data_IF_110435033078
#
_entry.id   IF_110435033078
#
_cell.length_a   1.000
_cell.length_b   1.000
_cell.length_c   1.000
_cell.angle_alpha   90.00
_cell.angle_beta   90.00
_cell.angle_gamma   90.00
#
_symmetry.space_group_name_H-M   'P 1'
#
loop_
_entity.id
_entity.type
_entity.pdbx_description
1 polymer ?
#
# COMPACT_ATOMS: atom_id res chain seq x y z
N UNK A 1 -30.50 22.72 25.16
CA UNK A 1 -30.00 23.24 23.36
C UNK A 1 -28.58 22.25 23.98
N UNK A 2 -28.58 20.84 23.84
CA UNK A 2 -27.48 19.89 24.26
C UNK A 2 -26.61 20.26 22.41
N UNK A 3 -25.77 21.07 22.36
CA UNK A 3 -25.24 21.09 21.43
C UNK A 3 -24.40 19.62 21.02
N UNK A 4 -24.74 18.61 20.26
CA UNK A 4 -24.16 17.65 19.82
C UNK A 4 -22.92 18.01 18.40
N UNK A 5 -21.60 18.09 19.52
CA UNK A 5 -20.46 18.29 18.84
C UNK A 5 -20.17 17.15 17.99
N UNK A 6 -20.75 16.80 16.99
CA UNK A 6 -20.15 15.86 15.91
C UNK A 6 -19.08 15.60 16.24
N UNK A 7 -18.05 14.63 16.79
CA UNK A 7 -16.66 14.14 16.21
C UNK A 7 -16.92 14.14 14.32
N UNK A 8 -15.99 14.95 14.10
CA UNK A 8 -15.59 14.93 12.72
C UNK A 8 -14.47 14.30 12.91
N UNK A 9 -14.67 12.56 11.81
CA UNK A 9 -13.45 11.63 11.75
C UNK A 9 -12.11 12.27 11.35
N UNK A 10 -11.31 12.49 11.89
CA UNK A 10 -9.95 12.76 10.99
C UNK A 10 -9.02 11.71 10.62
N UNK A 11 -8.56 11.60 9.66
CA UNK A 11 -7.59 11.00 9.33
C UNK A 11 -5.93 11.06 9.82
N UNK A 12 -5.63 9.74 10.27
CA UNK A 12 -3.93 10.18 11.04
C UNK A 12 -3.36 8.80 10.46
N UNK A 13 -2.23 9.49 10.53
CA UNK A 13 -0.66 8.73 10.55
C UNK A 13 -1.02 6.84 10.83
N UNK A 14 -0.55 6.25 10.21
CA UNK A 14 -0.60 4.69 10.85
C UNK A 14 0.66 4.50 11.85
N UNK A 15 0.50 3.72 12.58
CA UNK A 15 1.74 3.95 13.82
C UNK A 15 2.42 2.26 13.33
N UNK A 16 3.87 2.79 12.67
CA UNK A 16 4.70 1.96 12.42
C UNK A 16 4.81 0.66 13.55
N UNK A 17 5.12 -0.92 12.88
CA UNK A 17 4.95 -1.55 13.82
C UNK A 17 6.65 -1.85 13.96
N UNK A 18 7.14 -1.21 13.97
CA UNK A 18 8.99 -1.43 13.59
C UNK A 18 9.20 -0.16 13.85
N UNK A 19 11.03 0.18 14.71
CA UNK A 19 11.42 1.22 15.20
C UNK A 19 11.86 1.87 12.99
N UNK A 20 12.29 3.28 12.88
CA UNK A 20 12.88 3.46 11.34
C UNK A 20 13.50 2.98 11.01
N UNK A 21 14.79 2.88 11.28
CA UNK A 21 15.38 2.21 11.15
C UNK A 21 15.58 0.68 10.74
N UNK A 22 14.90 0.21 11.35
CA UNK A 22 15.16 -1.48 11.38
C UNK A 22 14.21 -2.44 10.14
N UNK A 23 14.60 -1.45 9.09
CA UNK A 23 14.36 -1.97 7.91
C UNK A 23 15.49 -1.92 7.22
N UNK A 24 16.45 -1.40 7.89
CA UNK A 24 17.83 -1.16 6.87
C UNK A 24 18.76 -2.60 7.24
N UNK A 25 19.14 -3.11 5.72
CA UNK A 25 19.91 -1.56 5.16
C UNK A 25 18.64 -1.93 3.24
N UNK A 26 17.36 -2.60 3.58
CA UNK A 26 16.60 -3.01 2.61
C UNK A 26 15.86 -1.41 2.08
N UNK A 27 15.41 -0.80 3.73
CA UNK A 27 14.70 0.61 3.65
C UNK A 27 15.67 1.41 4.02
N UNK A 28 16.45 2.34 3.92
CA UNK A 28 17.12 2.92 5.11
C UNK A 28 16.38 3.82 5.95
N UNK A 29 16.31 4.51 7.25
CA UNK A 29 16.00 5.25 7.82
C UNK A 29 15.66 6.69 7.33
N UNK A 30 16.87 7.12 6.41
CA UNK A 30 16.19 8.27 5.54
C UNK A 30 15.26 8.43 4.92
N UNK A 31 14.98 6.87 3.65
CA UNK A 31 13.80 6.82 2.93
C UNK A 31 12.57 7.15 3.76
N UNK A 32 12.77 6.29 5.23
CA UNK A 32 11.21 6.21 6.19
C UNK A 32 10.86 7.62 6.58
N UNK A 33 12.10 8.50 6.81
CA UNK A 33 11.77 9.82 7.30
C UNK A 33 11.10 10.68 6.27
N UNK A 34 11.94 10.85 5.10
CA UNK A 34 10.71 11.22 3.99
C UNK A 34 9.60 10.82 3.66
N UNK A 35 9.49 9.25 3.42
CA UNK A 35 8.42 8.23 3.13
C UNK A 35 7.48 8.52 3.84
N UNK A 36 7.45 8.15 4.78
CA UNK A 36 6.47 8.22 5.84
C UNK A 36 6.68 9.37 6.67
N UNK A 37 7.25 10.25 6.94
CA UNK A 37 7.45 11.10 7.68
C UNK A 37 7.07 12.81 6.86
N UNK A 38 7.55 12.65 6.06
CA UNK A 38 7.10 13.77 5.43
C UNK A 38 6.15 13.55 3.66
N UNK A 39 6.23 12.48 3.16
CA UNK A 39 5.21 12.14 1.80
C UNK A 39 3.85 12.12 2.61
N UNK A 40 3.95 10.93 3.18
CA UNK A 40 2.45 10.01 4.37
C UNK A 40 1.40 10.93 4.75
N UNK A 41 2.99 12.07 5.49
CA UNK A 41 1.81 12.89 6.06
C UNK A 41 1.39 14.30 5.69
N UNK A 42 2.07 14.52 4.40
CA UNK A 42 1.30 15.24 3.34
C UNK A 42 0.28 15.31 3.10
N UNK A 43 -0.11 13.94 2.71
CA UNK A 43 -1.33 13.41 1.70
C UNK A 43 -2.58 13.32 2.87
N UNK A 44 -2.22 12.73 4.23
CA UNK A 44 -2.94 12.84 5.10
C UNK A 44 -3.24 14.07 5.48
N UNK A 45 -2.35 15.27 5.51
CA UNK A 45 -2.96 16.91 5.63
C UNK A 45 -3.50 17.03 4.85
N UNK A 46 -3.24 16.63 3.48
CA UNK A 46 -4.06 17.24 2.41
C UNK A 46 -5.51 16.78 2.64
N UNK A 47 -5.54 15.46 2.60
CA UNK A 47 -6.79 14.90 2.88
C UNK A 47 -8.10 15.63 3.34
N UNK A 48 -7.28 15.50 5.14
CA UNK A 48 -7.78 16.37 6.61
C UNK A 48 -8.63 17.88 5.73
N UNK A 49 -7.95 18.45 4.90
CA UNK A 49 -7.98 19.77 4.68
C UNK A 49 -8.82 19.89 3.37
N UNK A 50 -9.26 18.65 2.64
CA UNK A 50 -9.83 18.58 1.30
C UNK A 50 -11.42 17.77 1.19
N UNK A 51 -11.61 17.11 2.38
CA UNK A 51 -12.83 16.66 2.61
C UNK A 51 -13.59 17.31 3.44
N UNK A 52 -13.19 18.46 4.54
CA UNK A 52 -14.05 19.51 5.24
C UNK A 52 -15.27 20.28 4.16
N UNK A 53 -15.86 19.80 4.90
CA UNK A 53 -17.51 20.50 3.88
C UNK A 53 -18.28 19.63 2.58
N UNK A 54 -17.46 18.35 2.03
CA UNK A 54 -17.53 17.75 1.41
C UNK A 54 -18.71 16.42 1.58
N UNK A 55 -19.47 16.21 0.33
CA UNK A 55 -19.73 14.42 1.07
C UNK A 55 -19.40 13.33 1.36
N UNK A 56 -17.45 13.65 1.18
CA UNK A 56 -16.98 12.67 1.64
C UNK A 56 -16.28 12.76 2.88
N UNK A 57 -16.73 14.14 4.15
CA UNK A 57 -16.86 14.07 5.51
C UNK A 57 -17.28 13.19 6.38
N UNK A 58 -16.13 13.02 7.08
CA UNK A 58 -16.99 11.28 8.23
C UNK A 58 -16.75 10.45 7.33
N UNK A 59 -16.32 9.72 5.94
CA UNK A 59 -16.25 8.95 5.42
C UNK A 59 -14.95 8.36 5.43
N UNK A 60 -14.79 6.56 5.50
CA UNK A 60 -13.70 6.58 5.48
C UNK A 60 -13.10 6.17 4.25
N UNK A 61 -11.15 5.97 4.38
CA UNK A 61 -10.67 6.20 3.37
C UNK A 61 -10.59 5.50 2.77
N UNK A 62 -11.00 3.39 2.65
CA UNK A 62 -11.12 2.67 1.71
C UNK A 62 -12.94 3.46 0.94
N UNK A 63 -13.79 3.86 2.13
CA UNK A 63 -14.87 4.57 1.34
C UNK A 63 -14.64 5.46 0.18
N UNK A 64 -13.97 6.73 0.34
CA UNK A 64 -13.72 7.48 -0.38
C UNK A 64 -12.94 7.09 -1.44
N UNK A 65 -11.84 5.99 -1.52
CA UNK A 65 -10.88 5.52 -2.82
C UNK A 65 -11.74 4.73 -3.61
N UNK A 66 -12.79 4.11 -2.89
CA UNK A 66 -14.01 3.42 -3.70
C UNK A 66 -14.70 4.11 -5.00
N UNK A 67 -15.36 5.45 -4.53
CA UNK A 67 -16.48 6.09 -4.99
C UNK A 67 -15.57 7.22 -5.64
N UNK A 68 -14.92 7.94 -5.16
CA UNK A 68 -14.36 9.33 -5.41
C UNK A 68 -13.86 9.37 -6.90
N UNK A 69 -14.83 10.40 -7.68
CA UNK A 69 -14.19 10.71 -9.14
C UNK A 69 -12.48 11.12 -9.42
N UNK A 70 -12.05 10.73 -10.01
CA UNK A 70 -10.61 11.32 -10.14
C UNK A 70 -10.54 12.96 -9.73
N UNK A 71 -9.24 13.39 -9.36
CA UNK A 71 -8.90 14.55 -8.71
C UNK A 71 -8.20 14.63 -7.49
N UNK A 72 -8.55 16.00 -6.62
CA UNK A 72 -7.85 15.85 -5.53
C UNK A 72 -8.08 14.95 -4.48
N UNK A 73 -9.58 14.85 -4.16
CA UNK A 73 -10.00 14.11 -2.82
C UNK A 73 -9.09 12.43 -3.40
N UNK A 74 -9.38 11.91 -4.28
CA UNK A 74 -9.21 10.50 -4.54
C UNK A 74 -7.25 10.45 -4.93
N UNK A 75 -6.88 11.57 -5.09
CA UNK A 75 -5.49 11.50 -5.23
C UNK A 75 -4.85 11.25 -3.86
N UNK A 76 -5.48 11.91 -2.83
CA UNK A 76 -4.44 12.14 -1.56
C UNK A 76 -5.45 10.68 -0.90
N UNK A 77 -6.74 10.69 -1.01
CA UNK A 77 -6.99 9.37 -0.06
C UNK A 77 -6.39 8.26 -0.39
N UNK A 78 -6.09 8.13 -1.63
CA UNK A 78 -5.30 7.16 -2.52
C UNK A 78 -4.05 6.91 -2.07
N UNK A 79 -3.55 7.90 -2.07
CA UNK A 79 -2.19 7.97 -1.33
C UNK A 79 -1.76 7.61 -0.10
N UNK A 80 -2.65 8.14 1.02
CA UNK A 80 -3.16 7.06 2.32
C UNK A 80 -2.93 6.20 2.46
N UNK A 81 -4.13 5.11 1.71
CA UNK A 81 -4.65 4.04 1.88
C UNK A 81 -3.42 3.79 1.39
N UNK A 82 -2.91 3.69 -0.01
CA UNK A 82 -1.73 3.01 -0.25
C UNK A 82 -0.40 2.69 0.60
N UNK A 83 -0.24 4.05 1.43
CA UNK A 83 0.96 4.42 2.23
C UNK A 83 0.54 3.81 3.39
N UNK A 84 -0.28 3.77 3.94
CA UNK A 84 -0.93 2.79 5.03
C UNK A 84 -0.71 1.23 5.08
N UNK A 85 -1.18 0.69 3.99
CA UNK A 85 -1.16 -0.65 3.72
C UNK A 85 0.49 -0.80 3.43
N UNK A 86 1.51 0.03 2.38
CA UNK A 86 2.72 -0.40 2.06
C UNK A 86 3.93 -0.27 3.22
N UNK A 87 3.61 0.30 4.82
CA UNK A 87 4.13 0.65 5.99
C UNK A 87 3.70 -0.72 6.73
N UNK A 88 2.16 -0.55 6.67
CA UNK A 88 1.93 -1.80 7.79
C UNK A 88 2.70 -3.36 7.10
N UNK A 89 2.67 -3.75 6.21
CA UNK A 89 3.06 -5.15 5.47
C UNK A 89 4.65 -5.59 5.85
N UNK A 90 5.40 -4.87 6.23
CA UNK A 90 6.96 -5.03 6.36
C UNK A 90 7.22 -5.48 7.98
N UNK A 91 7.87 -6.20 7.91
CA UNK A 91 8.76 -6.58 9.54
C UNK A 91 10.31 -6.73 9.03
N UNK A 92 10.95 -6.09 9.85
CA UNK A 92 12.58 -6.79 10.23
C UNK A 92 13.01 -7.90 10.50
N UNK A 93 12.09 -8.73 10.38
CA UNK A 93 12.74 -10.49 11.23
C UNK A 93 11.17 -11.31 10.37
N UNK A 94 10.79 -11.12 9.28
CA UNK A 94 9.87 -12.33 8.85
C UNK A 94 10.33 -13.50 9.16
N UNK A 95 8.97 -14.09 10.31
CA UNK A 95 9.14 -15.61 10.43
C UNK A 95 9.10 -16.53 9.50
N UNK A 96 8.42 -16.20 8.02
CA UNK A 96 9.36 -16.91 7.11
C UNK A 96 8.86 -16.09 5.19
N UNK A 97 9.98 -16.84 4.60
CA UNK A 97 10.07 -15.74 3.49
C UNK A 97 9.14 -16.21 2.56
N UNK A 98 7.63 -16.60 2.54
CA UNK A 98 7.13 -17.29 1.76
C UNK A 98 5.56 -17.37 2.63
N UNK A 99 4.32 -16.89 1.79
CA UNK A 99 3.20 -17.40 2.74
C UNK A 99 2.57 -18.55 2.96
N UNK A 100 1.91 -18.83 4.32
CA UNK A 100 1.53 -20.16 4.27
C UNK A 100 0.00 -19.95 4.51
N UNK A 101 -0.38 -21.00 5.19
CA UNK A 101 -2.33 -21.03 5.52
C UNK A 101 -2.96 -20.70 3.88
N UNK A 102 -4.07 -20.20 3.99
CA UNK A 102 -4.98 -19.79 3.31
C UNK A 102 -4.12 -18.83 1.83
N UNK A 103 -3.72 -18.10 2.13
CA UNK A 103 -2.35 -17.44 1.22
C UNK A 103 -1.84 -18.16 0.09
N UNK A 104 -1.22 -18.73 0.96
CA UNK A 104 -0.17 -20.01 -0.03
C UNK A 104 -1.19 -21.28 -0.81
N UNK A 105 -2.31 -21.66 -0.40
CA UNK A 105 -3.17 -21.97 -1.25
C UNK A 105 -4.08 -21.63 -1.75
N UNK A 106 -4.45 -20.04 -2.37
CA UNK A 106 -4.73 -19.20 -2.96
C UNK A 106 -3.91 -18.99 -4.03
N UNK A 107 -2.30 -18.91 -3.61
CA UNK A 107 -1.09 -18.59 -4.71
C UNK A 107 -0.87 -19.89 -5.41
N UNK A 108 -1.12 -20.69 -4.74
CA UNK A 108 -1.28 -22.25 -5.79
C UNK A 108 -2.02 -22.81 -6.24
N UNK A 109 -2.78 -22.34 -6.15
CA UNK A 109 -4.30 -22.32 -7.04
C UNK A 109 -4.76 -21.34 -8.55
N UNK A 110 -4.02 -20.01 -8.03
CA UNK A 110 -3.98 -18.97 -9.38
C UNK A 110 -2.95 -18.72 -9.69
N UNK A 111 -1.38 -19.19 -9.91
CA UNK A 111 -0.23 -18.95 -9.96
C UNK A 111 0.67 -19.95 -10.28
N UNK A 112 0.03 -21.06 -9.58
CA UNK A 112 0.96 -22.58 -9.91
C UNK A 112 1.64 -22.66 -8.82
N UNK A 113 2.51 -21.37 -8.52
CA UNK A 113 3.48 -21.90 -7.18
C UNK A 113 3.67 -20.58 -6.85
N UNK A 114 4.46 -20.34 -5.36
CA UNK A 114 4.93 -18.98 -4.92
C UNK A 114 6.05 -18.33 -5.86
N UNK A 115 6.82 -19.17 -6.93
CA UNK A 115 7.41 -18.15 -7.54
C UNK A 115 7.03 -17.72 -8.86
N UNK A 116 6.42 -18.36 -9.51
CA UNK A 116 5.43 -17.58 -10.23
C UNK A 116 4.73 -16.60 -9.89
N UNK A 117 4.13 -16.31 -9.07
CA UNK A 117 3.88 -15.60 -8.57
C UNK A 117 4.27 -14.32 -8.11
N UNK A 118 5.69 -14.54 -7.39
CA UNK A 118 6.76 -13.35 -6.95
C UNK A 118 7.44 -13.16 -8.53
N UNK A 119 7.53 -13.89 -9.44
CA UNK A 119 7.94 -13.16 -10.72
C UNK A 119 6.68 -12.32 -11.72
N UNK A 120 5.51 -12.34 -11.75
CA UNK A 120 4.36 -12.12 -12.34
C UNK A 120 4.79 -10.65 -11.04
N UNK A 121 4.46 -10.91 -10.30
CA UNK A 121 4.24 -9.39 -9.10
C UNK A 121 5.51 -8.55 -9.34
N UNK A 122 6.49 -8.93 -9.31
CA UNK A 122 7.99 -8.55 -9.77
C UNK A 122 7.96 -7.66 -10.90
N UNK A 123 7.60 -8.45 -12.14
CA UNK A 123 7.37 -8.42 -13.46
C UNK A 123 6.44 -6.87 -13.95
N UNK A 124 5.57 -7.20 -12.76
CA UNK A 124 4.54 -6.06 -13.36
C UNK A 124 4.95 -4.84 -12.39
N UNK A 125 5.73 -4.59 -11.51
CA UNK A 125 6.13 -3.64 -10.48
C UNK A 125 7.28 -3.01 -11.49
N UNK A 126 8.02 -3.84 -12.21
CA UNK A 126 9.30 -3.19 -12.87
C UNK A 126 8.78 -2.65 -14.01
N UNK A 127 7.62 -2.95 -14.93
CA UNK A 127 7.15 -2.95 -16.02
C UNK A 127 5.77 -1.43 -16.24
N UNK A 128 5.65 -0.97 -14.66
CA UNK A 128 4.78 -0.01 -14.41
C UNK A 128 5.53 1.05 -15.32
N UNK A 129 5.06 1.76 -16.00
CA UNK A 129 5.27 2.93 -16.66
C UNK A 129 4.93 4.74 -15.62
N UNK A 130 6.37 5.14 -15.06
CA UNK A 130 6.41 5.77 -14.42
C UNK A 130 5.82 5.93 -13.23
N UNK A 131 5.23 6.87 -12.38
CA UNK A 131 5.03 6.41 -10.99
C UNK A 131 3.84 5.64 -11.17
N UNK A 132 3.18 5.10 -9.70
CA UNK A 132 2.12 4.29 -9.28
C UNK A 132 2.73 2.81 -8.27
N UNK A 133 1.89 1.67 -8.54
CA UNK A 133 1.70 0.62 -7.10
C UNK A 133 1.46 -0.72 -8.29
N UNK A 134 2.24 -1.75 -8.10
CA UNK A 134 1.72 -3.26 -7.94
C UNK A 134 1.03 -3.65 -7.07
N UNK A 135 -0.01 -4.10 -7.58
CA UNK A 135 -0.96 -5.12 -6.13
C UNK A 135 -1.29 -6.34 -6.54
N UNK A 136 -0.63 -7.10 -5.27
CA UNK A 136 -1.96 -8.32 -5.43
C UNK A 136 -3.27 -8.18 -4.71
N UNK A 137 -3.74 -8.07 -5.21
CA UNK A 137 -5.07 -8.19 -4.94
C UNK A 137 -6.40 -9.38 -5.14
N UNK A 138 -7.22 -9.38 -4.40
CA UNK A 138 -8.55 -10.47 -4.17
C UNK A 138 -9.47 -10.11 -4.75
N UNK A 139 -10.40 -10.39 -6.23
CA UNK A 139 -11.08 -10.19 -6.61
C UNK A 139 -13.10 -10.53 -5.96
N UNK A 140 -14.14 -10.47 -6.19
CA UNK A 140 -14.98 -10.57 -5.89
C UNK A 140 -15.63 -12.40 -5.57
N UNK A 141 -14.53 -12.90 -6.90
CA UNK A 141 -14.57 -14.02 -6.24
C UNK A 141 -13.75 -14.63 -5.51
N UNK A 142 -13.13 -14.33 -5.10
CA UNK A 142 -11.94 -14.54 -4.38
C UNK A 142 -10.53 -15.13 -5.08
N UNK A 143 -10.51 -14.65 -6.24
CA UNK A 143 -9.27 -15.28 -7.42
C UNK A 143 -8.56 -14.03 -6.67
N UNK A 144 -7.20 -14.52 -6.84
CA UNK A 144 -6.24 -13.57 -6.93
C UNK A 144 -5.50 -13.28 -8.25
N UNK A 145 -5.30 -11.75 -8.32
CA UNK A 145 -4.74 -11.35 -9.44
C UNK A 145 -3.68 -10.16 -9.38
N UNK A 146 -3.01 -9.51 -9.73
CA UNK A 146 -1.92 -9.18 -9.79
C UNK A 146 -2.13 -7.80 -10.89
N UNK A 147 -2.52 -6.60 -10.29
CA UNK A 147 -2.77 -5.19 -11.04
C UNK A 147 -2.08 -4.72 -10.95
N UNK A 148 -1.72 -3.60 -11.86
CA UNK A 148 -0.95 -2.17 -12.05
C UNK A 148 -2.05 -0.81 -11.58
N UNK A 149 -1.47 0.18 -11.12
CA UNK A 149 -2.37 0.92 -10.88
C UNK A 149 -1.44 2.66 -11.34
N UNK A 150 -2.13 3.26 -11.54
CA UNK A 150 -1.05 4.42 -12.13
C UNK A 150 -1.13 5.34 -10.66
N UNK A 151 -0.24 6.38 -10.50
CA UNK A 151 -0.46 7.25 -9.40
C UNK A 151 -0.55 7.01 -8.29
N UNK A 152 -2.13 7.33 -7.70
CA UNK A 152 -2.43 7.20 -6.40
C UNK A 152 -4.21 5.85 -6.71
N UNK A 153 -3.68 5.21 -7.61
CA UNK A 153 -4.99 4.94 -7.52
C UNK A 153 -4.80 3.42 -6.97
N UNK A 154 -5.77 2.26 -6.39
CA UNK A 154 -6.03 1.48 -5.72
C UNK A 154 -6.98 0.44 -6.26
N UNK A 155 -6.95 -1.28 -6.51
CA UNK A 155 -7.78 -2.11 -6.98
C UNK A 155 -9.08 -1.75 -6.16
N UNK A 156 -9.36 -1.12 -4.92
CA UNK A 156 -10.81 -0.83 -4.22
C UNK A 156 -11.34 -0.42 -4.62
N UNK A 157 -11.01 0.36 -5.91
CA UNK A 157 -11.81 1.25 -7.29
C UNK A 157 -12.51 -0.23 -7.73
N UNK A 158 -11.68 -0.92 -7.97
CA UNK A 158 -12.39 -1.63 -9.40
C UNK A 158 -13.27 -3.25 -8.29
N UNK A 159 -13.66 -2.62 -7.23
CA UNK A 159 -14.03 -3.45 -6.16
C UNK A 159 -12.97 -4.92 -5.66
N UNK A 160 -11.88 -4.87 -5.93
CA UNK A 160 -11.37 -5.79 -5.07
C UNK A 160 -10.53 -5.64 -3.40
N UNK A 161 -9.80 -6.44 -3.71
CA UNK A 161 -9.22 -6.27 -1.89
C UNK A 161 -7.75 -6.34 -2.04
N UNK A 162 -7.14 -5.03 -1.61
CA UNK A 162 -5.73 -5.10 -2.02
C UNK A 162 -4.83 -5.87 -0.90
N UNK A 163 -3.67 -6.46 -1.04
CA UNK A 163 -3.55 -7.56 0.04
C UNK A 163 -2.04 -7.37 0.39
N UNK A 164 -1.05 -6.93 -1.30
CA UNK A 164 0.38 -6.32 -0.85
C UNK A 164 0.56 -5.54 -2.10
N UNK A 165 1.30 -4.32 -1.57
CA UNK A 165 1.34 -3.46 -3.03
C UNK A 165 2.82 -3.01 -2.88
N UNK A 166 3.56 -2.76 -3.79
CA UNK A 166 4.67 -2.43 -3.80
C UNK A 166 4.42 -0.56 -4.47
N UNK A 167 5.34 0.12 -3.90
CA UNK A 167 5.42 1.66 -4.40
C UNK A 167 6.40 1.57 -5.37
N UNK A 168 6.13 2.06 -6.24
CA UNK A 168 7.13 2.12 -7.84
C UNK A 168 7.37 3.39 -7.82
N UNK A 169 6.61 4.12 -7.27
CA UNK A 169 6.91 5.79 -6.97
C UNK A 169 8.79 6.34 -7.05
N UNK A 170 9.43 6.83 -7.43
CA UNK A 170 11.22 7.08 -7.27
C UNK A 170 10.95 7.44 -5.87
N UNK A 171 10.31 8.12 -5.19
CA UNK A 171 10.51 8.31 -3.76
C UNK A 171 10.56 7.39 -3.00
N UNK A 172 9.88 5.98 -3.04
CA UNK A 172 9.87 5.20 -2.24
C UNK A 172 11.48 4.65 -2.55
N UNK A 173 12.08 4.91 -3.53
CA UNK A 173 13.45 3.99 -3.61
C UNK A 173 14.54 4.59 -4.01
N UNK A 174 14.48 6.15 -4.20
CA UNK A 174 15.23 7.14 -5.36
C UNK A 174 16.63 6.92 -4.28
N UNK A 175 16.47 7.25 -2.97
CA UNK A 175 17.41 7.70 -2.13
C UNK A 175 18.51 6.31 -1.50
N UNK A 176 17.92 5.26 -1.46
CA UNK A 176 18.82 3.87 -1.28
C UNK A 176 19.22 3.01 -2.38
N UNK A 177 18.33 3.05 -3.82
CA UNK A 177 18.63 2.34 -5.00
C UNK A 177 18.87 3.73 -6.20
N UNK A 178 18.97 4.98 -6.28
CA UNK A 178 18.79 5.53 -7.11
C UNK A 178 17.61 5.44 -8.17
N UNK A 179 18.34 5.36 -9.72
CA UNK A 179 17.34 4.63 -10.36
C UNK A 179 16.98 2.54 -10.58
N UNK A 180 17.94 2.01 -9.77
CA UNK A 180 17.96 0.82 -9.73
C UNK A 180 16.73 0.06 -9.13
N UNK A 181 15.42 0.55 -9.86
CA UNK A 181 14.06 0.06 -8.80
C UNK A 181 14.15 -1.61 -9.14
N UNK A 182 14.35 -2.41 -10.06
CA UNK A 182 14.82 -3.58 -10.11
C UNK A 182 15.28 -4.41 -8.63
N UNK A 183 16.28 -4.04 -8.37
CA UNK A 183 17.30 -4.04 -6.82
C UNK A 183 16.86 -3.76 -5.38
N UNK A 184 15.17 -2.25 -5.63
CA UNK A 184 13.87 -2.43 -4.31
C UNK A 184 13.70 -3.24 -4.68
N UNK A 185 13.10 -3.31 -5.82
CA UNK A 185 11.68 -4.83 -5.45
C UNK A 185 12.36 -6.13 -4.98
N UNK A 186 13.58 -6.43 -5.56
CA UNK A 186 13.91 -7.56 -5.42
C UNK A 186 14.32 -7.11 -3.52
N UNK A 187 14.71 -6.69 -2.91
CA UNK A 187 15.08 -6.02 -1.59
C UNK A 187 13.55 -6.67 -0.92
N UNK A 188 12.83 -5.97 -1.59
CA UNK A 188 11.35 -5.69 -0.70
C UNK A 188 11.00 -6.91 -0.16
N UNK A 189 10.93 -8.38 -1.08
CA UNK A 189 10.05 -9.54 -0.78
C UNK A 189 11.15 -10.22 0.55
N UNK A 190 12.22 -9.31 0.95
CA UNK A 190 13.01 -10.25 1.97
C UNK A 190 12.23 -9.79 3.59
N UNK A 191 11.74 -8.75 3.77
CA UNK A 191 10.88 -7.74 4.98
C UNK A 191 9.45 -8.13 4.37
N UNK A 192 8.55 -8.79 3.89
CA UNK A 192 7.51 -9.06 3.80
C UNK A 192 6.88 -9.50 5.75
N UNK A 193 5.85 -8.63 6.03
CA UNK A 193 5.07 -9.51 7.04
C UNK A 193 3.58 -10.94 6.51
N UNK A 194 3.94 -11.50 6.11
CA UNK A 194 2.85 -13.00 5.17
C UNK A 194 1.90 -12.88 6.18
N UNK A 195 2.16 -12.71 7.32
CA UNK A 195 0.76 -12.88 8.44
C UNK A 195 -0.12 -11.81 8.00
N UNK A 196 0.13 -10.62 8.05
CA UNK A 196 -0.53 -8.83 7.45
C UNK A 196 -0.84 -9.82 6.35
N UNK A 197 -0.24 -9.69 5.32
CA UNK A 197 -0.86 -10.05 4.01
C UNK A 197 -2.27 -10.97 3.97
N UNK A 198 -1.88 -12.01 4.40
CA UNK A 198 -2.89 -12.77 4.76
C UNK A 198 -4.05 -12.59 5.26
N UNK A 199 -3.66 -11.98 6.25
CA UNK A 199 -4.89 -11.08 7.12
C UNK A 199 -6.06 -10.74 6.65
N UNK A 200 -5.46 -9.63 5.34
CA UNK A 200 -5.91 -8.81 4.26
C UNK A 200 -7.23 -9.33 3.62
N UNK A 201 -7.05 -10.89 3.13
CA UNK A 201 -8.11 -11.92 2.52
C UNK A 201 -9.69 -11.35 3.14
#
# INVERSE_FOLDING_TARGET
LTTITSLIMTYSMPTLPYAKDALAPIISQETIDFHYGKHLQTYVNNLNALVSGTPFEGKTVEEIVAVAPDGAIFNNAGQVLNHTLYFLQFTPQPEQNQPAGKLAEAIQRDFGNFENFKDEMTQAATSLFGSGWAWLAMDKDGKLVIVKEPNGSNPIRQGMKPLLGFDVWEHAYYLDYQNRRTDHLANLWKIIDWKVVENRM
#
